data_IF_844691461915
#
_entry.id   IF_844691461915
#
_cell.length_a   1.000
_cell.length_b   1.000
_cell.length_c   1.000
_cell.angle_alpha   90.00
_cell.angle_beta   90.00
_cell.angle_gamma   90.00
#
_symmetry.space_group_name_H-M   'P 1'
#
loop_
_entity.id
_entity.type
_entity.pdbx_description
1 polymer ?
#
# COMPACT_ATOMS: atom_id res chain seq x y z
N UNK A 1 -15.93 -14.93 19.45
CA UNK A 1 -14.16 -14.22 20.12
C UNK A 1 -13.40 -14.92 19.96
N UNK A 2 -12.86 -14.33 18.64
CA UNK A 2 -12.08 -15.10 18.60
C UNK A 2 -10.42 -15.02 18.91
N UNK A 3 -9.92 -16.14 19.75
CA UNK A 3 -8.65 -15.72 20.78
C UNK A 3 -7.67 -16.64 19.52
N UNK A 4 -6.52 -14.80 19.30
CA UNK A 4 -5.60 -15.50 18.63
C UNK A 4 -4.53 -15.96 19.63
N UNK A 5 -4.34 -17.04 19.52
CA UNK A 5 -2.97 -17.49 20.48
C UNK A 5 -1.63 -16.90 19.87
N UNK A 6 -1.68 -16.19 20.95
CA UNK A 6 0.17 -15.72 20.74
C UNK A 6 0.95 -16.52 21.52
N UNK A 7 1.83 -17.09 21.25
CA UNK A 7 2.90 -18.14 21.54
C UNK A 7 4.41 -16.71 21.90
N UNK A 8 4.60 -16.49 23.00
CA UNK A 8 5.50 -15.41 23.58
C UNK A 8 6.69 -16.38 24.36
N UNK A 9 7.87 -16.82 24.07
CA UNK A 9 9.13 -16.97 24.09
C UNK A 9 9.86 -16.55 25.22
N UNK A 10 9.45 -16.56 26.65
CA UNK A 10 10.56 -16.29 27.47
C UNK A 10 11.60 -17.04 27.67
N UNK A 11 12.65 -16.94 28.18
CA UNK A 11 14.13 -18.10 28.94
C UNK A 11 13.85 -17.41 30.35
N UNK A 12 13.77 -18.41 30.94
CA UNK A 12 14.76 -18.63 32.13
C UNK A 12 14.11 -17.72 33.32
N UNK A 13 13.54 -18.30 34.11
CA UNK A 13 13.57 -18.69 35.60
C UNK A 13 12.61 -18.88 36.65
N UNK A 14 12.69 -20.24 37.36
CA UNK A 14 11.67 -20.64 38.19
C UNK A 14 11.41 -19.59 39.32
N UNK A 15 10.01 -19.55 39.24
CA UNK A 15 9.10 -19.51 40.74
C UNK A 15 7.80 -20.16 41.05
N UNK A 16 8.05 -21.05 42.09
CA UNK A 16 6.71 -21.58 42.11
C UNK A 16 5.60 -20.76 43.09
N UNK A 17 4.31 -20.85 42.25
CA UNK A 17 3.04 -20.62 43.58
C UNK A 17 2.06 -21.73 42.62
N UNK A 18 1.61 -22.22 43.68
CA UNK A 18 -0.04 -23.53 43.45
C UNK A 18 -0.98 -22.97 43.15
N UNK A 19 -1.62 -23.17 41.95
CA UNK A 19 -2.99 -23.41 41.65
C UNK A 19 -3.51 -24.68 41.09
N UNK A 20 -4.41 -25.34 41.34
CA UNK A 20 -4.83 -26.42 41.65
C UNK A 20 -4.68 -27.60 39.95
N UNK A 21 -4.25 -28.64 40.24
CA UNK A 21 -4.20 -30.01 39.34
C UNK A 21 -5.45 -30.23 38.91
N UNK A 22 -6.34 -29.55 37.86
CA UNK A 22 -7.04 -30.43 37.19
C UNK A 22 -5.96 -31.40 35.90
N UNK A 23 -6.17 -32.90 36.47
CA UNK A 23 -5.46 -33.86 35.26
C UNK A 23 -6.40 -34.15 34.55
N UNK A 24 -6.05 -33.33 33.44
CA UNK A 24 -6.24 -33.49 31.56
C UNK A 24 -5.38 -34.89 31.49
N UNK A 25 -6.51 -35.90 31.41
CA UNK A 25 -5.87 -37.21 31.46
C UNK A 25 -5.69 -37.21 29.92
N UNK A 26 -4.88 -37.25 29.12
CA UNK A 26 -4.74 -37.61 27.77
C UNK A 26 -5.66 -37.56 26.68
N UNK A 27 -6.20 -36.74 26.28
CA UNK A 27 -6.71 -36.00 24.49
C UNK A 27 -5.83 -36.32 23.82
N UNK A 28 -5.59 -37.77 23.08
CA UNK A 28 -4.90 -38.04 22.26
C UNK A 28 -5.55 -37.30 20.98
N UNK A 29 -5.04 -36.44 20.84
CA UNK A 29 -5.55 -35.66 19.12
C UNK A 29 -5.02 -36.47 18.14
N UNK A 30 -6.10 -37.84 17.53
CA UNK A 30 -5.66 -38.20 16.24
C UNK A 30 -5.96 -37.10 15.61
N UNK A 31 -4.62 -36.43 15.15
CA UNK A 31 -4.68 -35.72 13.67
C UNK A 31 -5.02 -36.24 12.65
N UNK A 32 -6.28 -36.68 12.47
CA UNK A 32 -7.34 -36.81 11.23
C UNK A 32 -6.46 -35.69 10.28
N UNK A 33 -6.12 -35.65 9.33
CA UNK A 33 -5.56 -34.92 7.85
C UNK A 33 -7.25 -34.60 7.36
N UNK A 34 -7.71 -33.38 8.13
CA UNK A 34 -8.82 -32.86 7.99
C UNK A 34 -8.71 -32.43 6.52
N UNK A 35 -9.53 -33.09 5.38
CA UNK A 35 -9.40 -33.01 3.55
C UNK A 35 -9.72 -30.98 3.85
N UNK A 36 -8.83 -30.23 3.14
CA UNK A 36 -8.92 -28.75 3.14
C UNK A 36 -10.05 -28.69 1.38
N UNK A 37 -10.90 -29.51 1.43
CA UNK A 37 -12.05 -28.99 0.27
C UNK A 37 -12.70 -27.65 1.03
N UNK A 38 -13.38 -26.73 -0.39
CA UNK A 38 -14.21 -25.54 0.19
C UNK A 38 -15.37 -26.44 1.23
N UNK A 39 -15.76 -27.71 0.79
CA UNK A 39 -17.53 -28.13 1.65
C UNK A 39 -16.96 -28.10 2.75
N UNK A 40 -15.68 -28.84 3.36
CA UNK A 40 -15.32 -29.17 4.66
C UNK A 40 -15.15 -27.80 5.33
N UNK A 41 -14.20 -26.97 4.87
CA UNK A 41 -13.75 -25.86 5.04
C UNK A 41 -14.99 -25.03 5.78
N UNK A 42 -16.59 -25.27 4.72
CA UNK A 42 -17.61 -24.46 4.55
C UNK A 42 -18.54 -25.42 6.27
N UNK A 43 -18.49 -26.74 6.33
CA UNK A 43 -18.64 -27.59 7.33
C UNK A 43 -18.28 -27.12 8.73
N UNK A 44 -17.06 -26.83 8.59
CA UNK A 44 -15.64 -25.97 9.74
C UNK A 44 -16.31 -25.36 10.58
N UNK A 45 -16.50 -24.15 9.40
CA UNK A 45 -16.99 -22.93 9.77
C UNK A 45 -18.94 -22.59 10.53
N UNK A 46 -19.35 -23.78 9.72
CA UNK A 46 -20.64 -23.55 10.37
C UNK A 46 -20.43 -24.37 11.88
N UNK A 47 -19.48 -25.13 12.09
CA UNK A 47 -19.25 -25.82 13.26
C UNK A 47 -18.60 -25.03 14.30
N UNK A 48 -17.81 -23.80 14.10
CA UNK A 48 -17.72 -22.94 14.48
C UNK A 48 -18.23 -21.82 15.35
N UNK A 49 -19.48 -21.69 14.32
CA UNK A 49 -20.17 -20.39 14.60
C UNK A 49 -21.65 -21.41 15.68
N UNK A 50 -21.64 -22.49 15.25
CA UNK A 50 -22.68 -23.06 16.63
C UNK A 50 -22.40 -22.82 17.74
N UNK A 51 -23.65 -22.78 18.83
CA UNK A 51 -23.88 -22.74 20.32
C UNK A 51 -23.50 -24.13 20.42
N UNK A 52 -22.53 -24.37 20.93
CA UNK A 52 -22.06 -25.70 21.47
C UNK A 52 -23.46 -26.06 22.61
N UNK A 53 -24.62 -25.76 23.27
CA UNK A 53 -25.28 -26.44 23.76
C UNK A 53 -26.77 -26.16 22.76
N UNK A 54 -26.65 -25.97 21.68
CA UNK A 54 -27.70 -25.60 20.79
C UNK A 54 -27.76 -26.29 19.71
N UNK A 55 -26.30 -26.37 18.98
CA UNK A 55 -25.69 -27.54 18.30
C UNK A 55 -26.22 -26.71 16.89
N UNK A 56 -26.98 -24.99 17.22
CA UNK A 56 -27.33 -24.53 15.90
C UNK A 56 -26.69 -23.11 15.63
N UNK A 57 -26.55 -22.34 14.99
CA UNK A 57 -26.46 -20.58 15.24
C UNK A 57 -27.62 -19.86 15.26
N UNK A 58 -27.50 -19.50 16.42
CA UNK A 58 -29.38 -18.92 16.74
C UNK A 58 -29.06 -17.35 16.28
N UNK A 59 -29.75 -17.26 15.17
CA UNK A 59 -30.44 -15.86 14.60
C UNK A 59 -30.84 -15.03 15.15
N UNK A 60 -31.62 -15.22 16.34
CA UNK A 60 -32.20 -14.60 17.45
C UNK A 60 -31.59 -13.60 18.00
N UNK A 61 -30.30 -14.39 18.61
CA UNK A 61 -29.04 -13.94 18.88
C UNK A 61 -28.22 -12.64 18.20
N UNK A 62 -28.10 -12.59 16.94
CA UNK A 62 -27.78 -12.07 15.92
C UNK A 62 -27.88 -10.50 16.43
N UNK A 63 -28.85 -10.02 16.56
CA UNK A 63 -29.32 -8.47 17.05
C UNK A 63 -28.60 -7.95 18.38
N UNK A 64 -29.30 -8.48 19.29
CA UNK A 64 -27.59 -8.22 20.78
C UNK A 64 -26.34 -8.63 20.23
N UNK A 65 -25.67 -9.64 19.52
CA UNK A 65 -24.32 -10.07 19.34
C UNK A 65 -23.89 -8.48 19.06
N UNK A 66 -24.47 -8.36 17.50
CA UNK A 66 -24.18 -6.92 16.30
C UNK A 66 -24.08 -6.15 17.55
N UNK A 67 -25.33 -5.22 18.67
CA UNK A 67 -25.35 -4.17 19.48
C UNK A 67 -24.04 -4.24 20.82
N UNK A 68 -23.74 -4.99 20.65
CA UNK A 68 -22.48 -5.30 21.72
C UNK A 68 -20.99 -5.23 20.78
N UNK A 69 -21.22 -5.85 19.72
CA UNK A 69 -19.96 -6.15 18.86
C UNK A 69 -20.04 -4.55 18.87
N UNK A 70 -20.90 -3.50 18.25
CA UNK A 70 -21.17 -2.07 17.75
C UNK A 70 -20.25 -1.28 19.15
N UNK A 71 -20.87 -1.55 20.53
CA UNK A 71 -20.05 -0.93 21.91
C UNK A 71 -19.25 -1.25 22.14
N UNK A 72 -18.65 -2.48 21.91
CA UNK A 72 -16.98 -2.65 21.78
C UNK A 72 -16.89 -2.04 21.04
N UNK A 73 -16.81 -1.70 19.69
CA UNK A 73 -15.95 -1.19 18.71
C UNK A 73 -15.81 0.75 19.38
N UNK A 74 -16.76 0.84 19.87
CA UNK A 74 -17.11 2.51 19.98
C UNK A 74 -16.33 2.83 21.58
N UNK A 75 -16.18 1.78 22.20
CA UNK A 75 -15.47 1.68 23.39
C UNK A 75 -13.73 1.27 23.34
N UNK A 76 -13.33 0.75 22.38
CA UNK A 76 -12.31 0.60 21.85
C UNK A 76 -11.53 1.91 21.36
N UNK A 77 -10.92 2.18 22.58
CA UNK A 77 -9.45 3.23 22.80
C UNK A 77 -8.63 2.91 21.32
N UNK A 78 -7.86 3.13 20.51
CA UNK A 78 -7.25 2.61 19.29
C UNK A 78 -5.67 2.98 19.84
N UNK A 79 -5.71 2.54 21.30
CA UNK A 79 -4.29 2.76 21.84
C UNK A 79 -3.31 1.72 21.75
N UNK A 80 -2.36 2.52 20.42
CA UNK A 80 -1.18 2.00 20.23
C UNK A 80 -0.29 0.98 21.40
N UNK A 81 -0.26 -0.32 21.12
CA UNK A 81 0.42 -1.03 22.25
C UNK A 81 1.53 -0.83 22.41
N UNK A 82 2.26 -0.19 22.57
CA UNK A 82 3.41 -0.33 23.42
C UNK A 82 4.61 -1.11 23.25
N UNK A 83 5.30 -1.50 22.83
CA UNK A 83 6.40 -2.65 23.28
C UNK A 83 6.48 -3.28 22.24
N UNK A 84 5.26 -3.86 21.27
CA UNK A 84 5.70 -4.91 20.21
C UNK A 84 6.20 -4.50 19.26
N UNK A 85 6.66 -5.63 19.00
CA UNK A 85 7.73 -5.57 17.64
C UNK A 85 7.47 -7.07 16.77
N UNK A 86 6.81 -6.04 16.21
CA UNK A 86 6.04 -6.48 14.65
C UNK A 86 7.40 -7.57 13.36
N UNK A 87 7.45 -8.75 13.77
CA UNK A 87 8.08 -9.19 12.51
C UNK A 87 7.41 -9.95 11.45
N UNK A 88 7.91 -9.50 9.87
CA UNK A 88 7.32 -10.48 8.98
C UNK A 88 7.20 -11.87 8.99
N UNK A 89 6.87 -12.87 8.73
CA UNK A 89 6.75 -14.43 8.94
C UNK A 89 7.15 -14.79 7.42
N UNK A 90 6.53 -13.35 6.44
CA UNK A 90 6.78 -14.09 4.59
C UNK A 90 5.31 -14.23 4.09
N UNK A 91 4.86 -14.55 3.01
CA UNK A 91 6.06 -14.69 1.81
C UNK A 91 7.12 -13.90 1.71
N UNK A 92 8.30 -14.36 1.60
CA UNK A 92 9.70 -13.25 1.25
C UNK A 92 9.71 -13.85 -0.21
N UNK A 93 9.31 -14.53 -1.02
CA UNK A 93 9.63 -14.73 -2.80
C UNK A 93 8.29 -14.81 -3.74
N UNK A 94 6.93 -14.16 -2.75
CA UNK A 94 6.40 -13.79 -3.87
C UNK A 94 5.94 -12.00 -3.88
N UNK A 95 6.25 -12.21 -5.59
CA UNK A 95 6.23 -10.33 -5.89
C UNK A 95 4.95 -10.01 -5.96
N UNK A 96 4.44 -8.81 -5.35
CA UNK A 96 3.27 -7.95 -5.66
C UNK A 96 3.24 -7.19 -6.74
N UNK A 97 2.23 -6.35 -7.15
CA UNK A 97 1.71 -5.50 -8.51
C UNK A 97 3.01 -4.18 -7.85
N UNK A 98 4.04 -4.43 -9.01
CA UNK A 98 5.42 -3.24 -8.91
C UNK A 98 4.89 -2.41 -10.26
N UNK A 99 5.30 -1.02 -9.99
CA UNK A 99 4.71 -0.12 -10.74
C UNK A 99 5.52 1.04 -11.55
N UNK A 100 6.65 1.25 -10.19
CA UNK A 100 7.63 2.21 -10.48
C UNK A 100 9.61 1.67 -9.74
N UNK A 101 9.75 2.13 -10.81
CA UNK A 101 11.20 1.69 -10.59
C UNK A 101 12.15 3.28 -10.91
N UNK A 102 13.41 3.55 -10.10
CA UNK A 102 14.70 4.31 -10.54
C UNK A 102 15.68 4.00 -9.84
N UNK A 103 16.06 4.24 -10.44
CA UNK A 103 17.97 4.22 -10.21
C UNK A 103 18.31 5.26 -10.16
N UNK A 104 18.87 5.49 -8.47
CA UNK A 104 19.49 6.17 -8.10
C UNK A 104 20.41 7.57 -8.70
N UNK A 105 20.04 8.23 -9.18
CA UNK A 105 20.79 9.44 -9.90
C UNK A 105 21.91 9.58 -9.20
N UNK A 106 21.90 10.30 -7.84
CA UNK A 106 23.03 10.34 -6.90
C UNK A 106 23.50 9.06 -6.54
N UNK A 107 23.44 7.88 -6.98
CA UNK A 107 24.60 7.04 -6.71
C UNK A 107 25.44 6.78 -7.74
N UNK A 108 26.53 6.77 -7.77
CA UNK A 108 27.44 6.69 -8.84
C UNK A 108 27.89 5.18 -9.62
N UNK A 109 27.79 4.44 -8.37
CA UNK A 109 27.70 2.83 -8.28
C UNK A 109 26.67 2.65 -9.24
N UNK A 110 25.54 2.74 -9.61
CA UNK A 110 23.85 2.21 -9.73
C UNK A 110 23.43 1.42 -9.07
N UNK A 111 24.11 1.03 -7.79
CA UNK A 111 23.52 0.32 -6.67
C UNK A 111 22.35 0.71 -5.95
N UNK A 112 21.86 1.46 -5.84
CA UNK A 112 21.07 2.15 -5.61
C UNK A 112 19.53 2.37 -6.47
N UNK A 113 18.44 1.73 -5.83
CA UNK A 113 17.49 1.60 -6.26
C UNK A 113 16.17 1.76 -6.02
N UNK A 114 15.26 2.33 -5.92
CA UNK A 114 13.95 2.48 -5.53
C UNK A 114 13.07 1.76 -6.04
N UNK A 115 11.57 1.34 -5.56
CA UNK A 115 10.82 0.55 -6.22
C UNK A 115 9.48 0.73 -5.06
N UNK A 116 8.47 0.87 -6.18
CA UNK A 116 7.09 1.57 -5.70
C UNK A 116 5.74 0.14 -6.27
N UNK A 117 4.98 -0.08 -4.78
CA UNK A 117 4.53 -0.94 -5.36
C UNK A 117 2.60 -0.36 -5.19
N UNK A 118 1.90 -0.55 -5.57
CA UNK A 118 0.43 -0.36 -5.71
C UNK A 118 -0.12 -0.71 -4.36
N UNK A 119 0.00 -2.14 -3.74
CA UNK A 119 -0.19 -2.30 -2.25
C UNK A 119 1.13 -2.22 -1.09
N UNK A 120 2.26 -1.92 -1.44
CA UNK A 120 3.22 -2.14 -0.72
C UNK A 120 4.21 -0.72 -0.36
N UNK A 121 3.89 -0.23 -0.87
CA UNK A 121 4.31 1.40 -0.74
C UNK A 121 5.92 1.41 -1.75
N UNK A 122 6.56 2.15 -0.81
CA UNK A 122 8.09 2.76 -1.78
C UNK A 122 9.37 2.04 -1.11
N UNK A 123 9.64 0.87 -1.58
CA UNK A 123 11.05 0.06 -1.38
C UNK A 123 12.91 0.49 -1.61
N UNK A 124 13.41 0.79 -1.32
CA UNK A 124 15.06 0.67 -1.09
C UNK A 124 15.77 -0.35 -1.23
N UNK A 125 16.66 -0.42 -2.18
CA UNK A 125 17.88 -1.25 -1.78
C UNK A 125 19.02 -0.41 -2.22
N UNK A 126 20.54 -0.75 -1.68
CA UNK A 126 21.69 0.09 -2.20
C UNK A 126 22.82 -0.92 -2.51
N UNK A 127 22.18 -2.22 -3.04
CA UNK A 127 22.73 -3.22 -3.02
C UNK A 127 22.49 -3.94 -4.92
N UNK A 128 21.63 -3.42 -5.60
CA UNK A 128 20.53 -4.03 -6.78
C UNK A 128 21.56 -5.18 -7.18
N UNK A 129 23.22 -5.27 -7.55
CA UNK A 129 23.80 -6.19 -7.87
C UNK A 129 24.20 -7.09 -7.39
N UNK A 130 24.05 -7.43 -5.79
CA UNK A 130 24.43 -8.50 -5.24
C UNK A 130 23.59 -9.56 -5.65
N UNK A 131 23.83 -10.94 -5.42
CA UNK A 131 23.06 -12.04 -5.92
C UNK A 131 21.86 -12.12 -4.40
N UNK A 132 21.98 -12.05 -3.66
CA UNK A 132 20.42 -11.64 -2.80
C UNK A 132 20.53 -9.93 -2.63
N UNK A 133 20.02 -9.24 -3.22
CA UNK A 133 19.73 -7.91 -3.17
C UNK A 133 18.75 -7.94 -1.82
N UNK A 134 18.75 -6.59 -0.87
CA UNK A 134 18.36 -6.33 0.05
C UNK A 134 17.13 -5.37 0.24
N UNK A 135 16.49 -5.96 0.27
CA UNK A 135 15.11 -4.21 0.25
C UNK A 135 14.72 -3.74 1.71
N UNK A 136 14.19 -2.62 1.56
CA UNK A 136 14.40 -2.25 2.94
C UNK A 136 13.20 -0.71 2.58
N UNK A 137 11.11 -1.32 3.06
CA UNK A 137 10.74 -0.37 3.31
C UNK A 137 11.25 1.59 3.91
N UNK A 138 10.51 2.09 2.96
CA UNK A 138 11.08 2.97 3.40
C UNK A 138 10.24 4.03 4.51
N UNK A 139 8.89 3.60 4.42
CA UNK A 139 8.01 3.74 5.51
C UNK A 139 6.66 3.23 5.45
N UNK A 140 6.70 2.28 5.95
CA UNK A 140 5.15 1.65 6.18
C UNK A 140 3.99 2.20 6.59
N UNK A 141 4.25 3.69 7.10
CA UNK A 141 2.94 4.24 7.74
C UNK A 141 3.03 5.55 6.80
N UNK A 142 3.14 5.23 5.84
CA UNK A 142 2.84 6.69 4.50
C UNK A 142 1.18 6.41 4.75
N UNK A 143 0.62 7.36 4.23
CA UNK A 143 -1.09 7.69 4.33
C UNK A 143 -1.39 6.58 3.38
N UNK A 144 -0.75 6.82 2.19
CA UNK A 144 -1.51 5.84 1.33
C UNK A 144 0.07 5.20 0.64
N UNK A 145 -0.14 3.87 0.40
CA UNK A 145 0.88 2.95 0.11
C UNK A 145 0.85 2.33 -1.35
N UNK A 146 0.03 3.17 -1.97
CA UNK A 146 -0.71 2.71 -3.56
C UNK A 146 0.82 3.55 -4.29
N UNK A 147 1.79 3.37 -4.46
CA UNK A 147 2.73 4.26 -5.33
C UNK A 147 2.83 3.46 -6.97
N UNK A 148 2.62 4.39 -7.45
CA UNK A 148 2.50 4.22 -9.04
C UNK A 148 3.70 4.92 -10.02
N UNK A 149 4.15 6.07 -9.40
CA UNK A 149 5.08 6.50 -10.01
C UNK A 149 6.15 7.05 -9.34
N UNK A 150 7.73 7.54 -9.77
CA UNK A 150 8.78 7.75 -8.70
C UNK A 150 10.08 8.66 -10.12
N UNK A 151 10.05 9.57 -9.48
CA UNK A 151 10.88 10.34 -10.18
C UNK A 151 11.73 11.04 -9.97
N UNK A 152 12.62 11.38 -10.39
CA UNK A 152 13.94 12.44 -9.80
C UNK A 152 14.27 13.33 -10.50
N UNK A 153 14.41 14.99 -9.86
CA UNK A 153 15.10 15.52 -10.81
C UNK A 153 16.76 15.65 -11.18
N UNK A 154 16.36 15.97 -12.83
CA UNK A 154 17.60 15.82 -13.33
C UNK A 154 18.92 16.75 -12.93
N UNK A 155 18.77 18.17 -12.95
CA UNK A 155 18.95 19.13 -12.17
C UNK A 155 19.73 18.85 -10.98
N UNK A 156 19.26 18.11 -9.81
CA UNK A 156 19.24 18.11 -8.78
C UNK A 156 18.58 17.00 -8.14
N UNK A 157 19.70 15.84 -8.22
CA UNK A 157 19.16 14.09 -7.91
C UNK A 157 18.19 14.08 -6.54
N UNK A 158 18.91 15.30 -5.23
CA UNK A 158 18.40 15.39 -4.17
C UNK A 158 16.80 15.06 -3.63
N UNK A 159 16.17 16.03 -4.94
CA UNK A 159 15.00 16.31 -5.22
C UNK A 159 14.27 15.20 -5.78
N UNK A 160 13.03 14.49 -5.00
CA UNK A 160 12.78 13.73 -5.63
C UNK A 160 10.78 13.33 -5.08
N UNK A 161 10.80 12.74 -6.29
CA UNK A 161 8.75 12.43 -6.34
C UNK A 161 8.51 11.33 -6.14
N UNK A 162 6.93 10.94 -5.66
CA UNK A 162 6.72 9.94 -5.89
C UNK A 162 4.99 9.79 -5.95
N UNK A 163 3.80 9.23 -6.85
CA UNK A 163 2.95 9.66 -6.87
C UNK A 163 2.48 8.50 -6.28
N UNK A 164 1.15 8.91 -5.56
CA UNK A 164 0.30 7.18 -5.61
C UNK A 164 -1.15 7.25 -6.41
N UNK A 165 -2.04 6.32 -6.14
CA UNK A 165 -3.47 5.98 -6.63
C UNK A 165 -3.34 5.19 -8.28
N UNK A 166 -3.74 3.82 -8.30
CA UNK A 166 -3.91 3.68 -9.04
C UNK A 166 -5.67 3.70 -9.82
N UNK A 167 -5.41 3.83 -11.21
CA UNK A 167 -6.75 4.12 -12.05
C UNK A 167 -7.08 2.45 -12.35
N UNK A 168 -8.22 2.29 -12.01
CA UNK A 168 -8.96 0.88 -12.35
C UNK A 168 -8.87 0.36 -13.77
N UNK A 169 -8.21 -0.10 -14.36
CA UNK A 169 -7.65 -0.55 -15.49
C UNK A 169 -8.77 -2.01 -15.96
N UNK A 170 -10.26 -1.38 -15.08
CA UNK A 170 -11.23 -2.60 -14.93
C UNK A 170 -10.92 -3.41 -13.45
N UNK A 171 -9.62 -3.71 -13.13
CA UNK A 171 -9.69 -4.32 -11.66
C UNK A 171 -10.38 -3.99 -10.31
N UNK A 172 -11.10 -4.79 -10.00
CA UNK A 172 -11.18 -4.04 -8.49
C UNK A 172 -10.55 -3.47 -7.74
N UNK A 173 -9.56 -4.58 -7.26
CA UNK A 173 -8.33 -4.08 -6.42
C UNK A 173 -7.79 -2.67 -6.15
N UNK A 174 -7.99 -1.92 -7.52
CA UNK A 174 -7.32 -0.50 -8.07
C UNK A 174 -7.57 0.07 -6.23
N UNK A 175 -6.41 0.79 -5.80
CA UNK A 175 -6.35 1.40 -4.56
C UNK A 175 -6.23 2.89 -4.89
N UNK A 176 -7.31 3.88 -5.05
CA UNK A 176 -7.50 5.06 -4.33
C UNK A 176 -6.11 6.16 -3.69
N UNK A 177 -5.43 6.59 -4.54
CA UNK A 177 -4.47 7.64 -4.31
C UNK A 177 -4.70 8.68 -3.10
N UNK A 178 -3.65 9.33 -2.37
CA UNK A 178 -3.79 10.50 -2.05
C UNK A 178 -2.94 11.68 -2.45
N UNK A 179 -2.47 11.50 -3.87
CA UNK A 179 -1.59 12.58 -4.75
C UNK A 179 -0.32 12.38 -4.95
N UNK A 180 0.51 13.39 -4.39
CA UNK A 180 2.17 13.53 -4.75
C UNK A 180 2.92 13.79 -3.17
N UNK A 181 3.75 13.15 -3.23
CA UNK A 181 5.04 13.20 -2.14
C UNK A 181 6.04 13.47 -3.05
N UNK A 182 7.02 14.18 -2.41
CA UNK A 182 8.03 15.30 -2.78
C UNK A 182 8.77 15.02 -1.24
N UNK A 183 10.39 14.67 -1.91
CA UNK A 183 11.54 14.84 -0.66
C UNK A 183 12.68 15.51 -1.77
N UNK A 184 13.35 16.30 -0.82
CA UNK A 184 14.46 17.36 -0.82
C UNK A 184 15.82 16.85 -0.36
N UNK A 185 15.85 15.57 0.19
CA UNK A 185 17.03 14.98 0.85
C UNK A 185 17.14 13.72 0.24
N UNK A 186 17.35 13.39 -0.80
CA UNK A 186 17.39 11.77 -1.84
C UNK A 186 16.40 11.00 -0.90
N UNK A 187 15.56 11.39 -0.57
CA UNK A 187 14.26 10.09 -0.10
C UNK A 187 15.08 9.91 1.27
N UNK A 188 15.58 10.77 2.53
CA UNK A 188 15.47 10.19 3.79
C UNK A 188 14.62 10.77 4.67
N UNK A 189 13.24 11.40 3.99
CA UNK A 189 11.97 12.12 4.63
C UNK A 189 11.58 12.64 3.20
N UNK A 190 10.07 12.21 3.33
CA UNK A 190 8.78 12.54 2.77
C UNK A 190 7.98 13.77 2.60
N UNK A 191 7.46 14.26 1.94
CA UNK A 191 6.25 14.88 2.71
C UNK A 191 5.33 14.98 1.71
N UNK A 192 3.89 14.24 2.13
CA UNK A 192 2.56 15.07 0.68
C UNK A 192 2.56 16.26 0.31
N UNK A 193 2.49 16.66 -1.18
CA UNK A 193 2.03 18.01 -1.18
C UNK A 193 0.84 18.28 -0.70
N UNK A 194 0.47 19.19 -0.69
CA UNK A 194 -0.84 19.41 0.00
C UNK A 194 -1.66 19.95 -1.05
N UNK A 195 -1.30 20.72 -2.33
CA UNK A 195 -1.50 21.14 -3.44
C UNK A 195 -2.40 19.80 -4.07
N UNK A 196 -1.82 18.29 -4.36
CA UNK A 196 -2.57 17.35 -4.37
C UNK A 196 -3.22 16.58 -3.82
N UNK A 197 -3.78 16.78 -2.67
CA UNK A 197 -4.96 16.06 -1.75
C UNK A 197 -6.26 16.04 -2.28
N UNK A 198 -6.44 16.99 -3.39
CA UNK A 198 -8.05 16.81 -4.08
C UNK A 198 -7.72 15.73 -4.58
N UNK A 199 -9.71 15.36 -5.54
CA UNK A 199 -10.13 14.73 -6.29
C UNK A 199 -8.90 14.65 -7.67
N UNK A 200 -8.65 15.48 -8.30
CA UNK A 200 -7.46 15.29 -9.69
C UNK A 200 -6.79 14.38 -9.63
N UNK A 201 -6.19 14.28 -7.80
CA UNK A 201 -4.84 13.56 -8.02
C UNK A 201 -4.97 12.31 -7.49
N UNK A 202 -6.52 11.67 -7.37
CA UNK A 202 -6.55 10.44 -6.58
C UNK A 202 -6.27 9.16 -7.38
N UNK A 203 -6.35 9.46 -8.44
CA UNK A 203 -5.26 8.41 -9.52
C UNK A 203 -3.98 9.06 -10.33
N UNK A 204 -2.98 9.40 -9.91
CA UNK A 204 -2.01 9.55 -10.54
C UNK A 204 -1.03 8.44 -11.33
N UNK A 205 -1.08 8.35 -12.35
CA UNK A 205 -0.51 7.14 -13.38
C UNK A 205 1.18 7.28 -13.65
N UNK A 206 1.71 8.08 -14.04
CA UNK A 206 2.68 8.59 -14.33
C UNK A 206 2.99 9.81 -13.88
N UNK A 207 4.78 9.93 -13.89
CA UNK A 207 5.23 11.48 -13.63
C UNK A 207 6.32 11.92 -14.56
N UNK A 208 6.27 12.89 -14.92
CA UNK A 208 7.66 13.52 -15.53
C UNK A 208 7.94 14.58 -14.98
N UNK A 209 9.60 15.02 -15.21
CA UNK A 209 10.14 16.22 -14.64
C UNK A 209 11.40 16.73 -15.76
N UNK A 210 11.10 17.87 -16.29
CA UNK A 210 11.99 18.28 -17.37
C UNK A 210 13.23 18.85 -16.35
N UNK A 211 14.50 19.06 -17.29
CA UNK A 211 15.73 19.74 -16.87
C UNK A 211 15.55 21.41 -16.33
N UNK A 212 14.43 21.69 -16.12
CA UNK A 212 14.07 23.26 -15.85
C UNK A 212 13.16 22.82 -14.18
N UNK A 213 12.95 22.18 -13.98
CA UNK A 213 12.29 21.36 -12.56
C UNK A 213 10.98 21.25 -12.79
N UNK A 214 10.18 21.64 -14.03
CA UNK A 214 8.92 21.81 -14.42
C UNK A 214 8.37 19.85 -13.88
N UNK A 215 7.60 19.93 -13.36
CA UNK A 215 6.73 18.44 -13.41
C UNK A 215 5.66 18.52 -13.63
N UNK A 216 5.54 17.05 -14.15
CA UNK A 216 4.03 16.67 -14.72
C UNK A 216 3.65 15.26 -13.99
N UNK A 217 2.28 15.47 -14.10
CA UNK A 217 1.65 14.48 -13.44
C UNK A 217 0.16 14.11 -14.35
N UNK A 218 0.47 12.73 -14.67
CA UNK A 218 -0.93 11.79 -15.65
C UNK A 218 -1.57 11.20 -14.82
N UNK A 219 -2.85 12.32 -14.73
CA UNK A 219 -4.21 11.41 -14.28
C UNK A 219 -5.14 10.94 -14.82
N UNK A 220 -5.55 10.10 -13.88
CA UNK A 220 -6.93 9.28 -15.08
C UNK A 220 -7.93 9.74 -14.99
N UNK A 221 -8.30 10.53 -14.30
CA UNK A 221 -9.42 11.56 -14.12
C UNK A 221 -9.82 12.74 -14.33
N UNK A 222 -8.52 13.84 -14.65
CA UNK A 222 -8.32 14.71 -14.50
C UNK A 222 -6.86 15.09 -15.38
N UNK A 223 -6.69 14.28 -16.44
CA UNK A 223 -5.93 15.05 -17.59
C UNK A 223 -4.74 14.98 -16.92
N UNK A 224 -3.51 15.79 -17.98
CA UNK A 224 -2.23 16.28 -17.70
C UNK A 224 -2.04 17.33 -16.90
N UNK A 225 -1.79 17.34 -15.68
CA UNK A 225 -1.42 18.56 -14.41
C UNK A 225 0.26 18.77 -14.88
N UNK A 226 0.24 20.05 -14.60
CA UNK A 226 1.73 20.54 -14.77
C UNK A 226 2.16 21.63 -13.52
N UNK A 227 3.36 21.34 -13.05
CA UNK A 227 3.47 22.25 -11.92
C UNK A 227 4.81 23.37 -12.43
N UNK A 228 5.23 24.38 -12.30
CA UNK A 228 6.63 24.88 -12.90
C UNK A 228 7.03 25.44 -11.32
N UNK A 229 6.69 25.24 -10.00
CA UNK A 229 7.16 25.28 -8.78
C UNK A 229 7.22 24.71 -8.07
N UNK A 230 7.36 23.54 -8.72
CA UNK A 230 8.49 22.18 -7.68
C UNK A 230 7.78 21.49 -6.70
N UNK A 231 6.17 21.72 -7.41
CA UNK A 231 4.40 21.32 -6.88
C UNK A 231 3.50 22.37 -5.78
N UNK A 232 3.57 23.76 -6.04
CA UNK A 232 2.99 24.26 -4.70
C UNK A 232 1.75 24.59 -5.52
N UNK A 233 1.65 24.46 -6.71
CA UNK A 233 0.47 24.76 -7.93
C UNK A 233 0.21 24.10 -9.32
N UNK A 234 -0.45 24.13 -9.39
CA UNK A 234 -0.78 22.75 -10.59
C UNK A 234 -1.52 23.69 -11.71
N UNK A 235 -1.47 23.42 -12.80
CA UNK A 235 -2.24 23.65 -14.28
C UNK A 235 -2.38 22.69 -15.02
N UNK A 236 -3.95 22.61 -14.94
CA UNK A 236 -3.98 21.38 -16.24
C UNK A 236 -3.88 22.09 -17.51
N UNK A 237 -3.09 20.62 -18.08
CA UNK A 237 -2.61 21.21 -19.70
C UNK A 237 -3.01 20.50 -20.66
N UNK A 238 -3.66 19.36 -20.37
CA UNK A 238 -3.93 18.34 -21.38
C UNK A 238 -5.57 17.70 -20.67
N UNK A 239 -6.62 17.65 -21.77
CA UNK A 239 -7.43 17.20 -20.90
C UNK A 239 -9.24 17.96 -21.25
N UNK A 240 -10.20 17.45 -20.56
CA UNK A 240 -11.56 17.69 -21.02
C UNK A 240 -11.98 19.32 -20.84
N UNK A 241 -12.28 20.29 -21.33
CA UNK A 241 -12.40 21.76 -21.02
C UNK A 241 -11.51 22.54 -21.72
N UNK A 242 -10.22 21.87 -22.30
CA UNK A 242 -9.24 23.11 -22.91
C UNK A 242 -9.82 22.51 -24.67
N UNK A 243 -10.29 22.14 -25.44
CA UNK A 243 -10.48 22.39 -26.90
C UNK A 243 -9.77 21.97 -27.47
N UNK A 244 -8.84 20.89 -26.74
CA UNK A 244 -7.92 20.11 -28.12
C UNK A 244 -8.85 18.73 -28.50
N UNK A 245 -8.68 19.05 -30.06
CA UNK A 245 -8.83 18.21 -31.19
C UNK A 245 -8.46 16.67 -30.93
N UNK A 246 -8.65 15.56 -30.29
CA UNK A 246 -7.93 14.55 -30.40
C UNK A 246 -7.50 14.21 -28.84
N UNK A 247 -7.76 14.99 -27.83
CA UNK A 247 -7.29 14.75 -26.63
C UNK A 247 -7.76 15.42 -25.59
N UNK A 248 -9.24 15.81 -26.10
CA UNK A 248 -10.08 16.49 -25.14
C UNK A 248 -10.88 15.55 -23.92
N UNK A 249 -10.21 14.66 -23.38
CA UNK A 249 -10.93 13.78 -22.40
C UNK A 249 -9.26 13.67 -21.05
N UNK A 250 -10.17 13.47 -19.97
CA UNK A 250 -9.19 13.35 -18.86
C UNK A 250 -8.40 12.06 -19.00
N UNK A 251 -8.49 11.45 -19.49
CA UNK A 251 -7.71 10.38 -18.96
C UNK A 251 -6.11 10.39 -20.03
N UNK A 252 -5.06 10.11 -18.81
CA UNK A 252 -3.80 10.39 -19.00
C UNK A 252 -3.12 9.43 -18.54
N UNK A 253 -2.75 8.29 -19.45
CA UNK A 253 -1.55 7.33 -18.42
C UNK A 253 -0.56 7.46 -18.61
N UNK A 254 0.22 8.08 -18.96
CA UNK A 254 1.63 8.12 -19.57
C UNK A 254 2.35 9.89 -19.70
N UNK A 255 3.15 9.72 -19.70
CA UNK A 255 4.13 11.41 -19.97
C UNK A 255 4.95 11.18 -19.97
N UNK A 256 6.11 11.51 -20.52
CA UNK A 256 7.33 11.85 -20.92
C UNK A 256 7.97 12.92 -21.47
N UNK A 257 9.06 13.57 -21.01
CA UNK A 257 9.52 14.88 -21.42
C UNK A 257 10.88 15.11 -21.92
N UNK A 258 11.36 15.16 -23.16
CA UNK A 258 12.62 14.94 -23.68
C UNK A 258 13.68 16.38 -23.43
N UNK A 259 14.89 16.41 -23.74
CA UNK A 259 15.84 17.44 -23.14
C UNK A 259 15.67 18.88 -23.57
N UNK A 260 14.40 18.73 -25.14
CA UNK A 260 14.25 19.77 -25.73
C UNK A 260 12.83 20.55 -24.86
N UNK A 261 12.35 20.31 -24.48
CA UNK A 261 10.90 19.89 -23.52
C UNK A 261 9.56 19.99 -24.24
N UNK A 262 10.11 18.77 -25.01
CA UNK A 262 8.54 18.43 -25.80
C UNK A 262 8.22 17.65 -24.75
N UNK A 263 7.12 17.63 -24.86
CA UNK A 263 5.99 16.61 -24.08
C UNK A 263 5.58 15.29 -24.78
N UNK A 264 5.60 14.13 -24.37
CA UNK A 264 5.17 13.10 -25.28
C UNK A 264 3.95 12.46 -24.25
N UNK A 265 2.93 11.78 -24.04
CA UNK A 265 1.82 11.47 -23.45
C UNK A 265 1.00 10.51 -24.07
N UNK A 266 0.69 9.62 -23.44
CA UNK A 266 -0.71 8.96 -23.80
C UNK A 266 -1.72 8.86 -23.27
N UNK A 267 -2.71 9.29 -23.97
CA UNK A 267 -4.43 9.41 -23.95
C UNK A 267 -5.19 7.93 -24.36
N UNK A 268 -6.24 7.86 -23.29
CA UNK A 268 -7.01 7.01 -24.03
C UNK A 268 -8.35 7.81 -25.24
N UNK A 269 -7.90 7.66 -26.05
CA UNK A 269 -8.79 8.05 -27.19
C UNK A 269 -10.06 7.32 -27.24
N UNK A 270 -11.07 7.88 -26.95
CA UNK A 270 -12.83 7.22 -27.00
C UNK A 270 -13.48 6.70 -28.35
N UNK A 271 -13.52 5.26 -28.50
CA UNK A 271 -14.65 5.10 -29.53
C UNK A 271 -15.82 5.44 -28.47
#
# INVERSE_FOLDING_TARGET
MLAIKCFCKSNDSFYSLVHLLFSCTNIKTNSVKEKDGPRETMERDIKMMKDPALGYVPTERLIEAKRYKDELLQSQTNAAITGINWRQLGPKNQGGRSRAVLVDANDITGNTVWVGSVGGGLWKTTNISAAEPVWVPVNDLFDNLAVTSIIQDPSNAAIMYFSTGESGYGNSDAIRGLGVWKTTNSGATWSQLTSTTGANFNRCQRMAINSTGIVFVATATAGLQRSADGGANWTKVLGAGLGITGAGNNFCYDVDVDTGGNIFYFSRLHS
#
